data_IF_035004856624
#
_entry.id   IF_035004856624
#
_cell.length_a   1.000
_cell.length_b   1.000
_cell.length_c   1.000
_cell.angle_alpha   90.00
_cell.angle_beta   90.00
_cell.angle_gamma   90.00
#
_symmetry.space_group_name_H-M   'P 1'
#
loop_
_entity.id
_entity.type
_entity.pdbx_description
1 polymer ?
#
# COMPACT_ATOMS: atom_id res chain seq x y z
N UNK A 1 8.10 18.24 -7.78
CA UNK A 1 6.59 17.79 -7.91
C UNK A 1 6.06 18.55 -8.90
N UNK A 2 6.37 17.39 -9.95
CA UNK A 2 5.95 18.06 -11.06
C UNK A 2 4.12 17.67 -11.31
N UNK A 3 3.30 18.72 -11.09
CA UNK A 3 1.87 18.59 -10.95
C UNK A 3 1.20 18.37 -12.50
N UNK A 4 1.69 17.22 -13.46
CA UNK A 4 1.26 17.39 -14.71
C UNK A 4 -0.65 17.24 -14.66
N UNK A 5 -1.06 18.57 -14.76
CA UNK A 5 -2.25 18.91 -15.29
C UNK A 5 -3.24 18.16 -16.36
N UNK A 6 -3.47 16.81 -15.89
CA UNK A 6 -4.39 16.33 -17.17
C UNK A 6 -5.65 17.12 -17.01
N UNK A 7 -6.40 17.49 -18.54
CA UNK A 7 -7.13 18.96 -18.59
C UNK A 7 -8.96 18.76 -17.59
N UNK A 8 -9.21 17.66 -16.98
CA UNK A 8 -10.17 17.22 -16.24
C UNK A 8 -10.23 16.31 -14.58
N UNK A 9 -8.48 15.73 -14.34
CA UNK A 9 -8.55 15.46 -13.01
C UNK A 9 -7.19 16.10 -13.52
N UNK A 10 -6.75 16.51 -11.68
CA UNK A 10 -5.48 16.26 -11.47
C UNK A 10 -4.73 15.27 -10.93
N UNK A 11 -3.77 15.11 -11.53
CA UNK A 11 -3.45 13.48 -11.61
C UNK A 11 -1.97 14.14 -10.86
N UNK A 12 -1.41 13.77 -10.18
CA UNK A 12 -0.17 13.65 -9.43
C UNK A 12 0.90 12.28 -9.79
N UNK A 13 1.84 12.72 -10.52
CA UNK A 13 3.11 12.04 -11.04
C UNK A 13 4.34 12.55 -10.17
N UNK A 14 5.20 11.95 -9.03
CA UNK A 14 5.79 12.02 -8.31
C UNK A 14 6.68 10.69 -8.09
N UNK A 15 7.84 10.90 -7.99
CA UNK A 15 8.83 9.99 -7.21
C UNK A 15 8.55 10.20 -5.83
N UNK A 16 9.13 9.32 -5.09
CA UNK A 16 8.92 9.04 -3.50
C UNK A 16 8.22 9.31 -2.59
N UNK A 17 6.72 8.49 -3.15
CA UNK A 17 5.91 8.48 -2.19
C UNK A 17 6.18 7.32 -1.31
N UNK A 18 5.64 7.18 0.06
CA UNK A 18 5.82 6.44 1.26
C UNK A 18 4.53 6.15 1.38
N UNK A 19 4.18 4.98 1.56
CA UNK A 19 2.44 4.36 1.61
C UNK A 19 2.34 3.22 2.96
N UNK A 20 1.57 3.76 3.95
CA UNK A 20 1.72 3.01 5.33
C UNK A 20 0.41 2.24 5.34
N UNK A 21 0.44 1.57 5.54
CA UNK A 21 -1.15 0.27 5.91
C UNK A 21 -1.11 0.07 7.66
N UNK A 22 -1.55 -0.14 8.77
CA UNK A 22 -1.42 -0.20 9.48
C UNK A 22 -3.35 -1.24 9.87
N UNK A 23 -2.73 -2.47 10.44
CA UNK A 23 -3.97 -3.92 10.30
C UNK A 23 -4.20 -4.16 12.03
N UNK A 24 -4.84 -4.50 12.58
CA UNK A 24 -4.92 -5.38 13.99
C UNK A 24 -3.86 -6.63 13.53
N UNK A 25 -3.52 -7.09 14.32
CA UNK A 25 -2.91 -7.93 14.48
C UNK A 25 -3.66 -9.40 15.33
N UNK A 26 -4.05 -10.17 14.11
CA UNK A 26 -4.58 -11.70 14.50
C UNK A 26 -3.73 -12.66 14.73
N UNK A 27 -3.56 -14.09 15.45
CA UNK A 27 -2.96 -14.74 15.79
C UNK A 27 -3.10 -15.67 13.91
N UNK A 28 -3.85 -15.45 13.38
CA UNK A 28 -4.06 -15.92 11.96
C UNK A 28 -3.01 -15.51 11.15
N UNK A 29 -2.43 -14.37 11.58
CA UNK A 29 -1.05 -14.18 10.86
C UNK A 29 0.13 -14.85 10.96
N UNK A 30 0.12 -15.30 12.13
CA UNK A 30 1.16 -16.13 12.23
C UNK A 30 1.97 -16.95 11.41
N UNK A 31 2.95 -17.37 10.83
CA UNK A 31 3.37 -18.42 9.99
C UNK A 31 3.20 -17.99 8.51
N UNK A 32 2.17 -16.90 8.58
CA UNK A 32 2.46 -16.74 6.88
C UNK A 32 3.06 -15.32 6.80
N UNK A 33 4.05 -15.51 5.43
CA UNK A 33 5.36 -14.77 4.94
C UNK A 33 5.03 -13.34 4.77
N UNK A 34 6.07 -12.44 4.87
CA UNK A 34 5.40 -10.61 3.97
C UNK A 34 4.69 -11.05 3.44
N UNK A 35 5.34 -11.66 2.27
CA UNK A 35 4.52 -11.87 0.48
C UNK A 35 3.15 -11.83 0.84
N UNK A 36 2.69 -12.98 1.90
CA UNK A 36 1.73 -13.59 1.77
C UNK A 36 0.72 -12.33 2.38
N UNK A 37 1.24 -11.55 3.82
CA UNK A 37 0.54 -10.56 4.34
C UNK A 37 0.24 -9.67 3.49
N UNK A 38 1.41 -9.23 2.92
CA UNK A 38 1.49 -8.31 1.88
C UNK A 38 0.15 -7.98 0.82
N UNK A 39 0.44 -9.69 -0.02
CA UNK A 39 -0.96 -9.51 -0.65
C UNK A 39 -2.16 -9.78 -0.27
N UNK A 40 -2.44 -10.31 0.63
CA UNK A 40 -3.77 -9.73 1.51
C UNK A 40 -3.91 -8.99 1.62
N UNK A 41 -3.06 -7.97 1.59
CA UNK A 41 -3.52 -6.31 1.40
C UNK A 41 -4.55 -5.94 0.22
N UNK A 42 -4.48 -6.54 -0.61
CA UNK A 42 -5.31 -6.52 -2.09
C UNK A 42 -6.77 -7.44 -1.89
N UNK A 43 -7.96 -6.59 -1.88
CA UNK A 43 -9.01 -7.41 -0.80
C UNK A 43 -9.80 -7.11 -1.81
N UNK A 44 -11.00 -8.00 -2.52
CA UNK A 44 -12.15 -8.06 -3.21
C UNK A 44 -12.98 -6.64 -2.73
N UNK A 45 -13.50 -5.69 -3.34
CA UNK A 45 -15.02 -5.55 -3.15
C UNK A 45 -15.96 -6.35 -2.62
N UNK A 46 -16.44 -6.46 -0.73
CA UNK A 46 -17.13 -6.99 -0.60
C UNK A 46 -18.35 -6.12 -0.04
N UNK A 47 -20.02 -6.48 0.12
CA UNK A 47 -20.98 -5.11 0.24
C UNK A 47 -20.60 -4.63 1.38
N UNK A 48 -19.88 -5.11 2.56
CA UNK A 48 -19.83 -4.62 4.04
C UNK A 48 -18.75 -3.87 3.76
N UNK A 49 -18.35 -3.39 3.10
CA UNK A 49 -16.69 -2.54 2.61
C UNK A 49 -17.15 -1.12 2.41
N UNK A 50 -16.78 -0.07 3.22
CA UNK A 50 -17.37 1.05 2.72
C UNK A 50 -17.29 1.98 1.13
N UNK A 51 -16.41 1.04 0.86
CA UNK A 51 -15.72 1.99 -0.52
C UNK A 51 -16.03 0.83 -1.69
N UNK A 52 -16.13 -0.43 -1.78
CA UNK A 52 -16.33 -1.29 -2.39
C UNK A 52 -17.86 -0.94 -3.59
N UNK A 53 -18.65 -0.54 -3.23
CA UNK A 53 -19.83 0.11 -3.84
C UNK A 53 -19.67 0.88 -4.88
N UNK A 54 -18.48 2.23 -4.96
CA UNK A 54 -17.67 2.99 -5.68
C UNK A 54 -16.95 2.25 -6.96
N UNK A 55 -16.39 0.89 -7.09
CA UNK A 55 -15.75 0.63 -8.05
C UNK A 55 -16.37 -1.34 -8.38
N UNK A 56 -17.18 -1.61 -8.18
CA UNK A 56 -17.90 -2.56 -8.44
C UNK A 56 -16.70 -3.63 -8.76
N UNK A 57 -16.86 -4.86 -8.82
CA UNK A 57 -15.69 -6.29 -9.35
C UNK A 57 -14.44 -5.61 -9.33
N UNK A 58 -13.82 -4.90 -8.39
CA UNK A 58 -12.66 -4.34 -8.18
C UNK A 58 -11.99 -4.58 -7.06
N UNK A 59 -10.68 -4.89 -6.95
CA UNK A 59 -9.69 -5.23 -5.83
C UNK A 59 -9.30 -3.79 -5.16
N UNK A 60 -9.37 -3.29 -3.88
CA UNK A 60 -8.56 -2.17 -3.50
C UNK A 60 -7.99 -2.68 -2.29
N UNK A 61 -7.18 -1.55 -1.81
CA UNK A 61 -6.52 -1.18 -0.90
C UNK A 61 -6.22 -0.09 -0.34
N UNK A 62 -6.25 0.21 0.55
CA UNK A 62 -6.17 1.14 1.42
C UNK A 62 -4.92 1.65 2.21
N UNK A 63 -4.51 2.99 1.95
CA UNK A 63 -3.06 3.16 2.39
C UNK A 63 -3.10 4.50 2.77
N UNK A 64 -1.71 5.10 3.57
CA UNK A 64 -1.93 6.53 4.47
C UNK A 64 -0.54 6.94 3.84
N UNK A 65 -0.31 8.76 4.39
CA UNK A 65 0.98 9.25 4.28
C UNK A 65 2.11 8.64 5.51
N UNK A 66 1.31 8.32 6.57
CA UNK A 66 1.90 8.10 7.62
C UNK A 66 1.46 7.13 8.13
N UNK A 67 2.38 6.42 9.13
CA UNK A 67 2.36 5.56 10.22
C UNK A 67 1.45 6.19 10.92
N UNK A 68 1.62 7.08 11.88
CA UNK A 68 0.26 7.85 12.57
C UNK A 68 -0.97 7.73 12.22
N UNK A 69 -0.96 8.31 10.57
CA UNK A 69 -2.69 8.57 9.90
C UNK A 69 -2.67 6.94 9.70
N UNK A 70 -2.09 5.76 9.51
CA UNK A 70 -2.62 4.66 8.87
C UNK A 70 -2.90 3.80 10.68
N UNK A 71 -2.40 4.28 12.14
CA UNK A 71 -2.71 3.83 13.20
C UNK A 71 -3.95 4.73 13.31
N UNK A 72 -4.17 5.68 13.40
CA UNK A 72 -5.66 6.48 13.62
C UNK A 72 -6.88 5.97 12.64
N UNK A 73 -6.63 5.86 11.86
CA UNK A 73 -7.49 5.28 10.90
C UNK A 73 -8.25 3.91 11.88
N UNK A 74 -7.51 2.68 11.47
CA UNK A 74 -7.42 1.48 12.30
C UNK A 74 -8.41 1.86 13.58
N UNK A 75 -7.46 2.64 14.28
CA UNK A 75 -8.02 2.86 15.73
C UNK A 75 -9.41 2.98 15.56
N UNK A 76 -9.78 4.21 14.68
CA UNK A 76 -11.44 4.87 14.53
C UNK A 76 -12.56 3.48 14.43
N UNK A 77 -11.59 2.37 14.01
CA UNK A 77 -13.09 1.59 13.98
C UNK A 77 -12.66 0.42 14.83
N UNK A 78 -12.28 0.95 16.43
CA UNK A 78 -12.12 -0.28 17.34
C UNK A 78 -10.92 -1.25 17.26
N UNK A 79 -10.15 -1.08 16.59
CA UNK A 79 -9.19 -1.72 16.27
C UNK A 79 -7.77 -1.76 17.91
N UNK A 80 -7.38 -2.78 18.63
CA UNK A 80 -6.97 -3.53 19.79
C UNK A 80 -5.47 -2.82 19.28
N UNK A 81 -4.50 -2.87 20.48
CA UNK A 81 -2.80 -1.97 20.74
C UNK A 81 -1.81 -3.46 19.77
N UNK A 82 -2.50 -4.77 19.09
CA UNK A 82 -1.60 -5.28 18.49
C UNK A 82 -1.53 -5.22 16.95
N UNK A 83 -0.81 -4.77 16.79
CA UNK A 83 -0.90 -3.67 15.41
C UNK A 83 0.10 -4.64 14.32
N UNK A 84 -0.10 -4.93 13.12
CA UNK A 84 1.19 -4.66 11.95
C UNK A 84 1.18 -3.46 11.30
N UNK A 85 2.07 -3.21 10.74
CA UNK A 85 2.27 -1.71 10.09
C UNK A 85 3.06 -2.60 8.95
N UNK A 86 2.50 -1.91 8.12
CA UNK A 86 3.25 -2.18 6.39
C UNK A 86 4.47 -0.84 6.07
N UNK A 87 5.49 -1.04 5.68
CA UNK A 87 5.55 0.43 4.95
C UNK A 87 5.61 0.00 3.29
N UNK A 88 5.38 0.57 2.46
CA UNK A 88 5.43 0.22 1.14
C UNK A 88 6.00 1.76 0.37
N UNK A 89 6.54 1.92 -0.80
CA UNK A 89 6.92 2.79 -1.62
C UNK A 89 6.35 2.47 -2.83
N UNK A 90 6.90 3.38 -4.01
CA UNK A 90 6.21 3.35 -5.33
C UNK A 90 7.58 2.49 -5.78
N UNK A 91 7.71 1.17 -6.09
CA UNK A 91 8.85 0.52 -6.91
C UNK A 91 9.67 1.17 -8.00
N UNK A 92 8.51 1.96 -8.54
CA UNK A 92 8.91 2.27 -9.87
C UNK A 92 10.14 3.34 -9.84
N UNK A 93 9.83 4.41 -8.43
CA UNK A 93 10.63 5.25 -8.56
C UNK A 93 12.30 4.76 -7.73
N UNK A 94 12.30 3.39 -7.81
CA UNK A 94 13.69 3.18 -6.67
C UNK A 94 15.03 3.32 -8.07
N UNK A 95 15.77 3.10 -7.42
CA UNK A 95 17.37 3.29 -8.03
C UNK A 95 17.42 1.65 -8.65
N UNK A 96 16.91 0.75 -8.06
CA UNK A 96 17.03 -0.42 -8.56
C UNK A 96 15.83 -1.05 -8.31
N UNK A 97 14.37 -1.01 -9.07
CA UNK A 97 13.40 -1.40 -8.88
C UNK A 97 13.43 -3.16 -9.09
N UNK A 98 12.20 -3.83 -8.41
CA UNK A 98 11.97 -4.80 -8.49
C UNK A 98 10.98 -5.27 -8.83
N UNK A 99 9.82 -4.76 -9.37
CA UNK A 99 8.64 -4.74 -10.03
C UNK A 99 8.90 -4.02 -11.65
N UNK A 100 8.28 -4.59 -13.07
CA UNK A 100 8.09 -4.27 -13.91
C UNK A 100 7.07 -4.79 -14.57
N UNK A 101 6.80 -3.16 -15.44
CA UNK A 101 7.43 -2.23 -15.72
C UNK A 101 7.23 -1.36 -14.74
N UNK A 102 8.87 -0.72 -15.03
CA UNK A 102 9.03 0.23 -13.80
C UNK A 102 8.36 1.69 -13.93
N UNK A 103 7.22 1.81 -13.78
CA UNK A 103 6.31 3.17 -14.38
C UNK A 103 5.96 3.42 -13.05
N UNK A 104 5.92 5.21 -13.12
CA UNK A 104 5.56 6.00 -11.97
C UNK A 104 4.08 5.74 -11.28
N UNK A 105 3.71 5.68 -10.30
CA UNK A 105 2.50 6.00 -9.33
C UNK A 105 1.63 6.96 -9.94
N UNK A 106 0.29 6.94 -10.80
CA UNK A 106 -0.99 7.71 -11.12
C UNK A 106 -1.78 7.76 -10.33
N UNK A 107 -1.40 9.30 -9.80
CA UNK A 107 -2.24 9.61 -8.36
C UNK A 107 -3.53 10.32 -8.77
N UNK A 108 -4.95 10.31 -8.52
CA UNK A 108 -5.21 11.26 -8.66
C UNK A 108 -5.99 12.05 -7.33
N UNK A 109 -5.61 13.33 -7.65
CA UNK A 109 -6.15 14.41 -6.21
C UNK A 109 -7.19 14.31 -6.00
N UNK A 110 -7.92 13.49 -5.33
CA UNK A 110 -9.25 13.18 -4.98
C UNK A 110 -9.42 14.23 -3.24
N UNK A 111 -8.37 14.90 -2.75
CA UNK A 111 -8.42 15.68 -1.85
C UNK A 111 -8.94 17.37 -2.48
N UNK A 112 -8.35 17.51 -3.72
CA UNK A 112 -8.71 18.96 -4.06
C UNK A 112 -10.19 19.06 -4.48
N UNK A 113 -10.86 17.78 -4.44
CA UNK A 113 -12.35 17.75 -5.05
C UNK A 113 -13.49 17.13 -3.92
N UNK A 114 -12.64 16.93 -2.35
CA UNK A 114 -13.07 16.53 -1.62
C UNK A 114 -13.99 15.16 -1.46
N UNK A 115 -13.35 14.33 -2.21
CA UNK A 115 -13.30 12.76 -2.13
C UNK A 115 -13.62 12.20 -0.98
N UNK A 116 -13.10 12.25 0.41
CA UNK A 116 -13.55 12.42 1.59
C UNK A 116 -14.96 12.23 1.81
N UNK A 117 -15.75 13.40 1.41
CA UNK A 117 -16.92 13.82 1.64
C UNK A 117 -17.95 12.17 1.22
N UNK A 118 -18.06 12.14 -0.37
CA UNK A 118 -18.25 11.19 -0.95
C UNK A 118 -17.82 9.60 -0.49
N UNK A 119 -17.12 9.17 0.16
CA UNK A 119 -16.65 8.43 0.79
C UNK A 119 -17.27 8.38 2.27
N UNK A 120 -17.46 9.28 3.11
CA UNK A 120 -18.26 9.34 4.17
C UNK A 120 -19.68 9.30 3.97
N UNK A 121 -20.25 9.41 2.63
CA UNK A 121 -21.89 9.42 2.12
C UNK A 121 -21.85 7.93 1.81
N UNK A 122 -20.86 7.33 1.50
CA UNK A 122 -20.93 6.01 1.50
C UNK A 122 -21.37 5.38 2.15
N UNK A 123 -20.24 5.74 3.14
CA UNK A 123 -19.79 4.65 4.71
C UNK A 123 -21.19 5.12 5.15
N UNK A 124 -22.23 5.91 5.45
CA UNK A 124 -23.26 6.13 6.45
C UNK A 124 -24.38 5.79 5.31
N UNK A 125 -24.29 5.05 4.20
CA UNK A 125 -25.90 4.62 3.40
C UNK A 125 -26.01 5.73 3.12
N UNK A 126 -26.00 7.11 2.78
CA UNK A 126 -26.46 7.84 1.95
C UNK A 126 -26.24 8.24 0.49
N UNK A 127 -27.65 7.96 -0.19
CA UNK A 127 -27.32 8.15 -1.55
C UNK A 127 -26.38 9.32 -2.42
N UNK A 128 -25.85 8.90 -3.02
CA UNK A 128 -24.91 10.22 -3.88
C UNK A 128 -25.50 10.86 -4.63
N UNK A 129 -25.22 11.78 -5.07
CA UNK A 129 -25.90 12.68 -5.92
C UNK A 129 -25.23 12.50 -7.64
N UNK A 130 -26.17 12.74 -8.69
CA UNK A 130 -25.55 12.28 -9.97
C UNK A 130 -24.60 13.44 -10.60
N UNK A 131 -24.10 14.42 -9.80
CA UNK A 131 -22.58 15.03 -9.91
C UNK A 131 -21.59 14.10 -9.62
N UNK A 132 -21.90 13.63 -8.06
CA UNK A 132 -20.89 12.42 -7.62
C UNK A 132 -21.18 11.17 -8.07
N UNK A 133 -22.27 10.58 -8.48
CA UNK A 133 -21.60 9.51 -9.92
C UNK A 133 -20.94 9.35 -10.58
N UNK A 134 -21.19 10.70 -11.70
CA UNK A 134 -20.90 11.22 -12.96
C UNK A 134 -19.14 11.10 -12.24
N UNK A 135 -18.63 12.01 -11.31
CA UNK A 135 -17.04 12.19 -11.08
C UNK A 135 -16.59 10.84 -10.76
N UNK A 136 -17.45 9.73 -9.76
CA UNK A 136 -16.91 8.29 -9.80
C UNK A 136 -16.64 7.61 -11.60
N UNK A 137 -17.22 7.98 -12.08
CA UNK A 137 -17.27 7.14 -13.30
C UNK A 137 -16.19 7.65 -14.15
N UNK A 138 -15.69 9.10 -14.12
CA UNK A 138 -14.63 9.65 -14.51
C UNK A 138 -13.43 9.07 -13.84
N UNK A 139 -13.26 8.82 -12.64
CA UNK A 139 -12.07 8.33 -11.79
C UNK A 139 -12.13 6.79 -12.16
N UNK A 140 -12.79 6.40 -13.07
CA UNK A 140 -12.58 5.20 -13.67
C UNK A 140 -11.98 4.39 -14.68
N UNK A 141 -12.41 6.19 -15.24
CA UNK A 141 -12.41 5.85 -16.71
C UNK A 141 -10.94 6.37 -16.95
N UNK A 142 -10.16 6.76 -16.24
CA UNK A 142 -8.85 7.83 -15.99
C UNK A 142 -7.79 5.95 -16.17
N UNK A 143 -8.59 5.18 -15.33
CA UNK A 143 -7.81 4.19 -14.42
C UNK A 143 -6.53 4.77 -13.84
N UNK A 144 -6.86 4.62 -12.88
CA UNK A 144 -5.76 5.88 -12.55
C UNK A 144 -5.08 4.17 -11.58
N UNK A 145 -3.71 4.45 -10.59
CA UNK A 145 -3.05 3.77 -9.91
C UNK A 145 -3.45 3.43 -8.73
N UNK A 146 -4.21 5.15 -8.25
CA UNK A 146 -4.59 5.84 -6.52
C UNK A 146 -5.37 6.81 -6.72
N UNK A 147 -5.97 7.04 -5.74
CA UNK A 147 -7.04 8.05 -5.56
C UNK A 147 -6.27 8.64 -3.82
N UNK A 148 -5.61 9.76 -3.51
CA UNK A 148 -6.04 10.23 -2.56
C UNK A 148 -6.91 10.82 -2.30
N UNK A 149 -6.95 11.02 -0.39
CA UNK A 149 -8.56 11.51 0.10
C UNK A 149 -7.70 11.75 1.47
N UNK A 150 -8.86 13.15 1.85
CA UNK A 150 -8.21 13.40 3.17
C UNK A 150 -8.57 12.07 4.50
N UNK A 151 -7.93 12.00 5.63
CA UNK A 151 -7.90 10.97 6.76
C UNK A 151 -9.12 11.58 7.12
N UNK A 152 -10.26 10.57 7.93
CA UNK A 152 -11.08 10.88 8.70
C UNK A 152 -11.16 10.91 10.18
N UNK A 153 -9.34 10.02 10.11
CA UNK A 153 -9.44 10.44 11.70
C UNK A 153 -8.16 10.75 12.30
N UNK A 154 -7.62 11.89 11.15
CA UNK A 154 -6.59 12.56 11.54
C UNK A 154 -6.26 13.55 10.97
N UNK A 155 -6.81 14.65 11.83
CA UNK A 155 -6.94 16.17 10.58
C UNK A 155 -5.20 16.25 10.02
N UNK A 156 -5.59 16.37 8.57
CA UNK A 156 -4.49 16.91 8.02
C UNK A 156 -3.57 15.57 7.57
N UNK A 157 -4.13 14.43 7.85
CA UNK A 157 -3.57 13.01 7.19
C UNK A 157 -4.37 12.89 5.64
N UNK A 158 -3.35 12.17 4.81
CA UNK A 158 -4.00 12.12 3.57
C UNK A 158 -3.96 10.53 3.79
N UNK A 159 -4.58 10.06 3.14
CA UNK A 159 -5.14 8.60 2.59
C UNK A 159 -5.47 8.22 1.18
N UNK A 160 -4.59 6.65 0.97
CA UNK A 160 -4.68 6.36 -0.76
C UNK A 160 -5.61 5.63 -0.74
N UNK A 161 -6.22 5.17 -1.67
CA UNK A 161 -7.47 4.12 -2.17
C UNK A 161 -6.52 3.36 -3.30
N UNK A 162 -5.90 2.71 -3.18
CA UNK A 162 -5.27 1.91 -4.45
C UNK A 162 -5.61 0.87 -5.15
N UNK A 163 -6.29 0.67 -6.43
CA UNK A 163 -6.52 -0.09 -7.02
C UNK A 163 -5.39 -1.51 -7.78
N UNK A 164 -6.10 -2.32 -7.75
CA UNK A 164 -4.95 -3.57 -8.50
C UNK A 164 -3.74 -3.18 -9.06
N UNK A 165 -3.74 -2.29 -10.01
CA UNK A 165 -2.60 -2.39 -10.65
C UNK A 165 -1.85 -1.14 -9.65
N UNK A 166 -2.06 -0.55 -9.63
CA UNK A 166 -1.66 0.51 -8.61
C UNK A 166 -1.04 -0.11 -7.56
N UNK A 167 -1.41 -1.17 -6.95
CA UNK A 167 -1.03 -1.84 -5.81
C UNK A 167 0.03 -2.65 -6.24
N UNK A 168 0.15 -3.50 -7.51
CA UNK A 168 1.14 -4.18 -8.03
C UNK A 168 2.17 -3.37 -8.47
N UNK A 169 2.14 -1.82 -7.89
CA UNK A 169 3.45 -1.14 -8.32
C UNK A 169 4.04 -0.99 -7.31
N UNK A 170 3.82 -1.13 -5.72
CA UNK A 170 4.34 -1.20 -4.51
C UNK A 170 5.11 -2.52 -3.84
N UNK A 171 6.38 -1.73 -3.54
CA UNK A 171 7.27 -2.72 -2.85
C UNK A 171 7.31 -2.25 -1.93
N UNK A 172 7.84 -3.26 -0.56
CA UNK A 172 8.21 -3.07 1.15
C UNK A 172 9.48 -2.46 1.41
N UNK A 173 9.41 -1.52 2.33
CA UNK A 173 10.17 -1.60 2.93
C UNK A 173 10.42 -2.00 4.27
N UNK A 174 9.72 -1.95 4.77
CA UNK A 174 9.59 -2.44 6.15
C UNK A 174 8.04 -3.60 6.59
N UNK A 175 8.61 -4.63 7.07
CA UNK A 175 7.04 -4.67 8.04
C UNK A 175 7.02 -4.54 9.50
N UNK A 176 6.52 -4.32 10.41
CA UNK A 176 6.40 -4.23 11.69
C UNK A 176 5.45 -4.58 12.79
N UNK A 177 5.69 -5.81 13.45
CA UNK A 177 4.83 -6.16 14.19
C UNK A 177 4.87 -5.46 15.99
N UNK A 178 4.13 -4.72 16.00
CA UNK A 178 4.15 -4.75 17.27
C UNK A 178 2.75 -5.02 18.60
N UNK A 179 3.28 -6.43 19.60
CA UNK A 179 2.03 -6.80 20.31
C UNK A 179 2.16 -5.55 21.53
N UNK A 180 1.04 -4.49 21.30
CA UNK A 180 1.32 -3.89 22.31
C UNK A 180 0.04 -3.86 23.77
N UNK A 181 -0.65 -4.76 23.54
CA UNK A 181 -1.57 -5.38 24.68
C UNK A 181 -0.83 -6.98 25.77
N UNK A 182 0.45 -6.93 25.04
CA UNK A 182 0.97 -7.78 25.80
C UNK A 182 2.29 -7.25 26.72
N UNK A 183 1.82 -7.68 27.87
CA UNK A 183 3.71 -7.42 29.14
C UNK A 183 4.83 -7.38 28.58
N UNK A 184 5.21 -6.12 28.39
CA UNK A 184 6.44 -5.93 27.80
C UNK A 184 6.70 -5.43 26.55
N UNK A 185 5.30 -5.01 25.65
CA UNK A 185 5.07 -5.12 24.50
C UNK A 185 6.29 -5.39 23.25
N UNK A 186 6.35 -6.60 22.66
CA UNK A 186 6.83 -7.32 22.03
C UNK A 186 6.86 -6.62 20.85
N UNK A 187 8.02 -6.21 20.30
CA UNK A 187 8.05 -5.70 18.70
C UNK A 187 9.24 -6.53 17.97
N UNK A 188 8.72 -6.86 16.74
CA UNK A 188 9.46 -6.98 15.80
C UNK A 188 9.64 -6.58 14.12
N UNK A 189 10.49 -6.49 13.29
CA UNK A 189 10.19 -5.71 12.19
C UNK A 189 11.11 -6.91 11.42
N UNK A 190 10.42 -7.21 9.64
CA UNK A 190 11.03 -7.76 8.42
C UNK A 190 11.30 -6.29 8.09
N UNK A 191 12.82 -6.50 7.25
CA UNK A 191 13.46 -5.49 6.32
C UNK A 191 13.35 -5.75 4.82
N UNK A 192 12.64 -5.13 3.81
CA UNK A 192 12.70 -5.50 2.62
C UNK A 192 13.02 -4.60 1.43
N UNK A 193 13.67 -3.54 1.98
CA UNK A 193 14.34 -2.81 1.51
C UNK A 193 15.36 -1.85 2.54
N UNK A 194 16.67 -1.62 1.86
CA UNK A 194 17.11 -1.09 2.98
C UNK A 194 17.39 0.85 2.08
N UNK A 195 18.30 1.82 2.47
CA UNK A 195 19.21 2.74 2.11
C UNK A 195 17.94 4.01 1.96
N UNK A 196 18.08 5.00 1.44
CA UNK A 196 16.95 6.21 0.99
C UNK A 196 16.16 6.05 -0.15
N UNK A 197 17.11 5.11 -1.38
CA UNK A 197 17.18 4.65 -2.44
C UNK A 197 16.27 3.41 -2.34
N UNK A 198 15.85 2.61 -1.73
CA UNK A 198 15.25 1.31 -1.16
C UNK A 198 15.63 0.33 -1.94
N UNK A 199 17.48 -0.17 -2.06
CA UNK A 199 17.73 -1.09 -2.56
C UNK A 199 17.35 -2.13 -2.15
N UNK A 200 16.64 -2.81 -2.49
CA UNK A 200 16.05 -4.09 -2.47
C UNK A 200 16.91 -5.19 -1.78
N UNK A 201 15.70 -6.29 -0.60
CA UNK A 201 16.70 -7.14 0.01
C UNK A 201 15.27 -8.07 -0.29
N UNK A 202 15.60 -9.36 -0.98
CA UNK A 202 14.31 -9.79 -1.44
C UNK A 202 13.83 -10.65 -0.62
N UNK A 203 14.72 -11.60 0.04
CA UNK A 203 14.50 -12.49 1.12
C UNK A 203 13.47 -11.96 2.15
N UNK A 204 13.80 -10.73 2.49
CA UNK A 204 12.87 -9.85 3.31
C UNK A 204 11.31 -10.21 3.38
N UNK A 205 11.02 -10.63 2.34
CA UNK A 205 9.46 -11.05 1.86
C UNK A 205 9.21 -12.47 2.13
N UNK A 206 10.48 -13.41 2.07
CA UNK A 206 10.07 -14.92 2.92
C UNK A 206 10.28 -15.06 4.41
N UNK A 207 10.02 -13.74 5.24
CA UNK A 207 10.30 -14.00 6.58
C UNK A 207 8.88 -14.11 7.32
N UNK A 208 8.40 -14.32 7.80
CA UNK A 208 6.91 -14.77 8.44
C UNK A 208 7.24 -14.29 10.25
N UNK A 209 6.03 -13.78 10.77
CA UNK A 209 6.39 -13.58 12.40
C UNK A 209 5.78 -15.02 13.10
N UNK A 210 6.23 -15.23 14.08
CA UNK A 210 6.12 -16.51 15.06
C UNK A 210 5.75 -15.93 16.22
N UNK A 211 5.18 -16.61 17.61
CA UNK A 211 4.41 -16.20 18.48
C UNK A 211 5.95 -14.82 19.25
N UNK A 212 4.84 -14.14 20.24
CA UNK A 212 5.86 -13.58 21.05
C UNK A 212 7.00 -12.24 19.76
N UNK A 213 6.07 -12.02 18.90
CA UNK A 213 7.07 -10.82 17.87
C UNK A 213 7.89 -12.21 17.65
N UNK A 214 8.66 -12.79 17.32
CA UNK A 214 10.05 -13.34 16.47
C UNK A 214 9.44 -13.77 15.68
N UNK A 215 11.09 -13.71 14.80
CA UNK A 215 11.06 -13.82 13.31
C UNK A 215 11.44 -14.50 12.81
N UNK A 216 10.32 -15.32 12.09
CA UNK A 216 11.41 -17.09 11.09
C UNK A 216 11.54 -16.78 9.59
N UNK A 217 11.70 -17.74 8.50
CA UNK A 217 12.25 -17.51 7.50
C UNK A 217 11.38 -18.94 6.75
N UNK A 218 10.83 -18.57 5.56
CA UNK A 218 10.22 -20.08 5.08
C UNK A 218 11.27 -19.67 3.69
N UNK A 219 11.82 -21.48 3.74
CA UNK A 219 13.07 -21.20 3.01
C UNK A 219 12.43 -21.60 1.34
N UNK A 220 10.97 -21.62 1.20
CA UNK A 220 10.70 -22.07 0.20
C UNK A 220 10.14 -20.88 -0.93
N UNK A 221 10.85 -19.41 -0.20
CA UNK A 221 10.22 -18.40 -0.55
C UNK A 221 10.87 -17.78 -1.70
N UNK A 222 12.26 -18.20 -1.81
CA UNK A 222 13.53 -18.23 -2.90
C UNK A 222 13.14 -18.85 -4.49
N UNK A 223 12.17 -20.20 -3.70
CA UNK A 223 11.92 -20.78 -5.06
C UNK A 223 10.39 -20.59 -5.56
N UNK A 224 9.71 -19.09 -5.11
CA UNK A 224 8.53 -18.87 -5.08
C UNK A 224 8.13 -17.59 -6.15
N UNK A 225 7.42 -18.32 -7.37
CA UNK A 225 7.16 -16.94 -8.55
C UNK A 225 7.32 -15.41 -8.45
N UNK A 226 6.89 -14.98 -7.13
CA UNK A 226 7.15 -13.67 -6.75
C UNK A 226 8.74 -13.17 -6.94
N UNK A 227 9.51 -14.17 -5.91
CA UNK A 227 10.97 -13.92 -5.52
C UNK A 227 11.54 -13.66 -7.16
N UNK A 228 11.51 -14.98 -7.96
CA UNK A 228 12.01 -15.23 -9.08
C UNK A 228 11.96 -13.84 -10.36
N UNK A 229 10.79 -13.45 -10.29
CA UNK A 229 10.46 -12.04 -11.08
C UNK A 229 11.28 -11.41 -11.10
N UNK A 230 11.18 -10.53 -8.42
CA UNK A 230 11.70 -9.54 -8.87
C UNK A 230 12.78 -9.84 -8.55
N UNK A 231 13.62 -11.23 -8.67
CA UNK A 231 15.05 -10.97 -8.87
C UNK A 231 15.78 -10.86 -10.44
N UNK A 232 15.07 -11.14 -11.14
CA UNK A 232 15.46 -11.52 -13.12
C UNK A 232 15.10 -9.40 -13.05
N UNK A 233 14.44 -8.64 -11.97
CA UNK A 233 13.47 -7.52 -12.60
C UNK A 233 15.24 -6.68 -11.78
N UNK A 234 15.71 -7.28 -10.74
CA UNK A 234 17.40 -6.48 -9.79
C UNK A 234 18.28 -6.67 -10.67
N UNK A 235 18.39 -8.20 -11.45
CA UNK A 235 19.55 -8.37 -11.87
C UNK A 235 19.45 -7.71 -13.28
N UNK A 236 18.41 -7.57 -14.00
CA UNK A 236 17.97 -6.79 -15.42
C UNK A 236 18.77 -5.36 -14.60
N UNK A 237 18.59 -4.45 -14.39
CA UNK A 237 18.33 -2.94 -13.72
C UNK A 237 20.14 -3.30 -13.42
N UNK A 238 21.23 -3.76 -12.61
CA UNK A 238 22.54 -4.19 -12.32
C UNK A 238 23.22 -4.00 -14.05
N UNK A 239 22.18 -5.14 -14.79
CA UNK A 239 22.80 -4.77 -15.90
C UNK A 239 23.23 -4.00 -16.82
N UNK A 240 21.94 -3.13 -16.77
CA UNK A 240 21.72 -1.67 -17.21
C UNK A 240 22.84 -0.62 -16.86
N UNK A 241 22.28 -0.87 -15.68
CA UNK A 241 23.90 0.34 -14.52
C UNK A 241 25.29 -0.08 -14.68
N UNK A 242 25.35 -1.49 -14.99
CA UNK A 242 26.82 -1.93 -15.15
C UNK A 242 27.64 -1.33 -17.01
N UNK A 243 26.89 -1.48 -17.41
CA UNK A 243 26.68 -1.05 -19.23
C UNK A 243 27.03 0.27 -18.94
N UNK A 244 25.99 1.27 -18.50
CA UNK A 244 26.28 2.95 -18.77
C UNK A 244 27.45 3.05 -17.21
N UNK A 245 27.92 2.94 -17.19
CA UNK A 245 29.31 2.72 -16.07
C UNK A 245 30.24 2.29 -17.36
N UNK A 246 30.42 1.71 -18.03
CA UNK A 246 31.49 1.66 -19.07
C UNK A 246 32.12 2.27 -20.54
#
# INVERSE_FOLDING_TARGET
MDIWKHQELPIIESHDFNFFRCLEFNNSYYGKTVSELHSGNLRLSKKDNRYSNLFPGQKLSYWADSPQTARAEIKKWGSGNNILTFWAYDDGSSFIPTIYPAENIRIIDGVHFGFDKILKKVGNHEELTRSEKEFIDKIGREKPDCLAYYSEAKVGGICFLFFEQGFKKLSLREVTLRLGDYKGKNTAKVTCAVTSDFSPVLEGYGYYFSPIAKTKYDDKYITSDEYIVRKQVEDYSHEQIAEMMR
#
